data_IF_327070380439
#
_entry.id   IF_327070380439
#
_cell.length_a   1.000
_cell.length_b   1.000
_cell.length_c   1.000
_cell.angle_alpha   90.00
_cell.angle_beta   90.00
_cell.angle_gamma   90.00
#
_symmetry.space_group_name_H-M   'P 1'
#
loop_
_entity.id
_entity.type
_entity.pdbx_description
1 polymer ?
#
# COMPACT_ATOMS: atom_id res chain seq x y z
N UNK A 1 25.45 21.42 -21.16
CA UNK A 1 24.43 21.20 -21.16
C UNK A 1 23.38 21.15 -19.52
N UNK A 2 22.61 21.14 -19.59
CA UNK A 2 22.80 20.85 -17.66
C UNK A 2 21.85 19.77 -17.69
N UNK A 3 22.33 18.98 -16.07
CA UNK A 3 22.38 17.37 -15.80
C UNK A 3 20.44 17.40 -15.49
N UNK A 4 20.40 16.03 -15.43
CA UNK A 4 18.38 15.76 -15.69
C UNK A 4 18.11 16.15 -14.10
N UNK A 5 18.61 16.03 -13.24
CA UNK A 5 18.57 16.75 -11.45
C UNK A 5 18.50 18.07 -11.66
N UNK A 6 19.57 18.68 -12.56
CA UNK A 6 19.67 20.14 -12.43
C UNK A 6 18.31 20.79 -12.75
N UNK A 7 18.04 20.46 -14.22
CA UNK A 7 16.45 20.30 -14.64
C UNK A 7 15.30 20.36 -13.93
N UNK A 8 15.40 18.87 -13.16
CA UNK A 8 14.26 18.47 -12.38
C UNK A 8 14.60 19.63 -11.07
N UNK A 9 15.26 20.34 -10.20
CA UNK A 9 15.39 21.15 -9.37
C UNK A 9 14.81 22.66 -9.72
N UNK A 10 15.32 22.55 -10.83
CA UNK A 10 14.67 24.32 -11.79
C UNK A 10 13.38 24.05 -11.83
N UNK A 11 12.77 23.16 -12.59
CA UNK A 11 10.87 22.78 -12.44
C UNK A 11 10.61 22.70 -11.13
N UNK A 12 10.98 21.96 -10.21
CA UNK A 12 10.25 22.11 -9.16
C UNK A 12 10.67 23.80 -8.40
N UNK A 13 11.58 24.29 -8.27
CA UNK A 13 12.18 25.97 -8.07
C UNK A 13 10.50 26.58 -8.65
N UNK A 14 10.52 26.73 -9.43
CA UNK A 14 9.23 27.32 -10.40
C UNK A 14 8.10 27.36 -9.95
N UNK A 15 7.20 26.28 -8.92
CA UNK A 15 6.05 25.76 -9.15
C UNK A 15 5.46 26.73 -7.65
N UNK A 16 4.29 27.05 -7.82
CA UNK A 16 3.25 27.77 -6.47
C UNK A 16 3.46 26.69 -5.38
N UNK A 17 3.29 26.92 -3.81
CA UNK A 17 3.36 26.44 -2.94
C UNK A 17 1.77 25.21 -3.33
N UNK A 18 0.96 25.72 -3.95
CA UNK A 18 -0.91 24.56 -4.45
C UNK A 18 -0.14 23.94 -5.40
N UNK A 19 0.67 23.93 -6.31
CA UNK A 19 0.77 23.02 -7.65
C UNK A 19 1.96 21.86 -7.07
N UNK A 20 2.69 22.61 -6.25
CA UNK A 20 3.93 21.47 -4.81
C UNK A 20 3.20 20.62 -4.50
N UNK A 21 1.88 21.05 -3.61
CA UNK A 21 1.32 19.93 -2.77
C UNK A 21 0.34 19.01 -4.08
N UNK A 22 -0.48 19.66 -5.21
CA UNK A 22 -0.72 18.73 -5.88
C UNK A 22 -0.25 17.87 -6.74
N UNK A 23 1.15 17.98 -6.94
CA UNK A 23 1.97 17.01 -7.22
C UNK A 23 2.53 16.29 -6.21
N UNK A 24 2.71 16.29 -4.95
CA UNK A 24 3.02 15.57 -3.80
C UNK A 24 1.79 14.71 -3.38
N UNK A 25 0.79 15.06 -3.47
CA UNK A 25 -0.66 14.74 -2.96
C UNK A 25 -0.45 13.30 -3.42
N UNK A 26 -0.35 12.90 -4.88
CA UNK A 26 -0.61 11.42 -5.59
C UNK A 26 0.73 10.44 -5.31
N UNK A 27 1.93 10.87 -5.29
CA UNK A 27 2.68 10.61 -4.77
C UNK A 27 3.10 10.41 -3.30
N UNK A 28 2.47 10.94 -2.57
CA UNK A 28 2.30 10.35 -0.84
C UNK A 28 1.01 9.49 -0.55
N UNK A 29 0.41 9.49 -1.48
CA UNK A 29 -0.94 8.22 -1.20
C UNK A 29 -0.22 6.99 -2.19
N UNK A 30 0.95 6.94 -3.21
CA UNK A 30 1.27 6.22 -3.64
C UNK A 30 2.18 5.34 -2.78
N UNK A 31 3.36 6.16 -2.07
CA UNK A 31 4.21 5.73 -0.71
C UNK A 31 3.27 4.99 0.64
N UNK A 32 2.27 5.74 0.56
CA UNK A 32 1.29 5.09 2.00
C UNK A 32 1.16 3.69 1.76
N UNK A 33 0.37 3.44 0.28
CA UNK A 33 -0.21 2.24 0.19
C UNK A 33 1.25 1.27 -0.26
N UNK A 34 2.53 1.81 -0.51
CA UNK A 34 3.45 0.52 -0.38
C UNK A 34 3.93 0.25 0.16
N UNK A 35 3.95 1.31 1.70
CA UNK A 35 4.51 1.08 3.18
C UNK A 35 3.06 0.03 3.73
N UNK A 36 2.43 -0.01 3.91
CA UNK A 36 1.07 -0.34 4.28
C UNK A 36 1.47 -1.66 3.78
N UNK A 37 1.22 -1.99 2.73
CA UNK A 37 1.54 -3.44 1.84
C UNK A 37 2.55 -4.19 2.75
N UNK A 38 4.15 -3.37 2.22
CA UNK A 38 5.56 -3.88 3.04
C UNK A 38 5.02 -3.86 4.96
N UNK A 39 4.61 -3.20 5.65
CA UNK A 39 4.26 -3.11 6.97
C UNK A 39 3.09 -5.21 6.98
N UNK A 40 2.50 -4.82 5.99
CA UNK A 40 1.53 -6.16 6.28
C UNK A 40 2.19 -7.24 5.85
N UNK A 41 2.86 -7.70 5.35
CA UNK A 41 3.70 -8.41 4.38
C UNK A 41 5.09 -8.51 5.49
N UNK A 42 5.64 -7.63 6.26
CA UNK A 42 6.50 -8.27 7.23
C UNK A 42 5.72 -8.80 8.84
N UNK A 43 4.72 -8.09 8.96
CA UNK A 43 3.91 -8.50 10.45
C UNK A 43 3.38 -10.04 9.79
N UNK A 44 2.79 -10.03 9.12
CA UNK A 44 2.38 -12.08 8.44
C UNK A 44 3.72 -12.45 8.45
N UNK A 45 4.62 -12.21 7.74
CA UNK A 45 5.59 -13.06 7.50
C UNK A 45 6.70 -13.47 8.85
N UNK A 46 6.55 -12.44 9.72
CA UNK A 46 6.61 -12.40 11.23
C UNK A 46 5.90 -13.04 12.26
N UNK A 47 4.66 -13.32 12.09
CA UNK A 47 4.07 -14.10 12.81
C UNK A 47 4.39 -15.90 12.95
N UNK A 48 3.90 -16.23 14.19
CA UNK A 48 4.07 -17.49 13.93
C UNK A 48 2.92 -18.29 13.30
N UNK A 49 3.13 -19.37 12.81
CA UNK A 49 2.56 -20.26 12.14
C UNK A 49 1.22 -20.25 12.91
N UNK A 50 -0.54 -20.47 12.12
CA UNK A 50 -1.22 -20.22 13.28
C UNK A 50 -1.47 -22.25 13.92
N UNK A 51 -1.98 -22.43 15.09
CA UNK A 51 -2.39 -23.75 15.40
C UNK A 51 -3.68 -24.28 14.75
N UNK A 52 -3.58 -25.71 14.79
CA UNK A 52 -4.68 -26.34 13.74
C UNK A 52 -6.28 -25.80 14.38
N UNK A 53 -6.12 -25.49 15.77
CA UNK A 53 -7.59 -24.61 16.48
C UNK A 53 -7.67 -23.35 15.89
N UNK A 54 -6.45 -22.51 15.79
CA UNK A 54 -7.24 -21.32 15.31
C UNK A 54 -7.02 -21.62 13.97
N UNK A 55 -6.67 -22.30 13.42
CA UNK A 55 -7.00 -22.68 11.50
C UNK A 55 -8.39 -22.86 11.54
N UNK A 56 -8.51 -23.54 12.21
CA UNK A 56 -10.64 -24.09 11.97
C UNK A 56 -11.23 -22.98 12.73
N UNK A 57 -11.06 -22.15 14.14
CA UNK A 57 -11.44 -21.37 14.36
C UNK A 57 -11.91 -19.95 13.00
N UNK A 58 -10.55 -19.78 12.39
CA UNK A 58 -10.66 -18.53 11.56
C UNK A 58 -11.14 -18.72 10.07
N UNK A 59 -11.08 -20.60 9.88
CA UNK A 59 -11.86 -20.72 8.38
C UNK A 59 -12.83 -20.70 8.59
N UNK A 60 -13.94 -20.98 10.25
CA UNK A 60 -15.22 -20.79 10.51
C UNK A 60 -15.57 -19.48 10.43
N UNK A 61 -15.05 -18.58 10.73
CA UNK A 61 -15.30 -17.17 10.55
C UNK A 61 -15.58 -16.29 9.31
N UNK A 62 -14.21 -17.22 8.12
CA UNK A 62 -14.17 -16.80 7.05
C UNK A 62 -15.06 -17.29 6.24
N UNK A 63 -15.44 -18.50 6.51
CA UNK A 63 -17.29 -19.44 5.55
C UNK A 63 -18.03 -18.00 4.85
N UNK A 64 -18.50 -17.06 5.56
CA UNK A 64 -19.37 -16.91 4.94
C UNK A 64 -19.08 -15.76 3.83
N UNK A 65 -18.08 -15.45 3.76
CA UNK A 65 -17.25 -14.10 3.00
C UNK A 65 -16.57 -15.32 1.61
N UNK A 66 -16.10 -16.63 2.20
CA UNK A 66 -15.80 -17.33 0.63
C UNK A 66 -16.90 -17.43 -0.18
N UNK A 67 -18.39 -17.61 1.00
CA UNK A 67 -19.50 -18.03 -0.22
C UNK A 67 -19.88 -17.19 -0.92
N UNK A 68 -19.69 -15.51 -0.59
CA UNK A 68 -20.61 -14.65 -1.52
C UNK A 68 -19.36 -14.70 -2.41
N UNK A 69 -18.10 -14.83 -2.59
CA UNK A 69 -16.90 -14.49 -3.56
C UNK A 69 -17.26 -16.27 -4.58
N UNK A 70 -17.77 -16.86 -4.23
CA UNK A 70 -17.92 -18.18 -5.33
C UNK A 70 -19.88 -18.01 -5.83
N UNK A 71 -20.47 -17.34 -5.30
CA UNK A 71 -21.65 -17.24 -6.14
C UNK A 71 -21.80 -15.94 -6.96
N UNK A 72 -20.48 -14.81 -7.41
CA UNK A 72 -20.27 -13.62 -7.91
C UNK A 72 -19.29 -14.00 -8.99
N UNK A 73 -18.95 -14.71 -8.90
CA UNK A 73 -17.86 -15.52 -10.22
C UNK A 73 -18.67 -16.83 -11.41
#
# INVERSE_FOLDING_TARGET
MSSQSERARAQWAGLTPEERAARLVPAHRARKYTNAEDYIRRLVDSAPPLTEEQRTTLAGILAPAHRKLKASA
#
